data_IF_177357234902
#
_entry.id   IF_177357234902
#
_cell.length_a   1.000
_cell.length_b   1.000
_cell.length_c   1.000
_cell.angle_alpha   90.00
_cell.angle_beta   90.00
_cell.angle_gamma   90.00
#
_symmetry.space_group_name_H-M   'P 1'
#
loop_
_entity.id
_entity.type
_entity.pdbx_description
1 polymer ?
#
# COMPACT_ATOMS: atom_id res chain seq x y z
N UNK A 1 23.72 14.66 -29.47
CA UNK A 1 24.15 13.39 -28.43
C UNK A 1 23.13 13.71 -27.32
N UNK A 2 22.25 12.26 -27.03
CA UNK A 2 20.74 12.24 -26.54
C UNK A 2 21.44 12.10 -25.03
N UNK A 3 21.20 12.84 -23.51
CA UNK A 3 21.61 12.93 -22.62
C UNK A 3 20.62 11.51 -22.33
N UNK A 4 20.76 10.64 -22.20
CA UNK A 4 20.75 9.20 -21.43
C UNK A 4 20.35 9.88 -20.01
N UNK A 5 18.75 9.88 -19.83
CA UNK A 5 18.23 9.93 -18.57
C UNK A 5 18.33 9.08 -17.81
N UNK A 6 19.35 9.01 -16.72
CA UNK A 6 20.14 7.73 -15.42
C UNK A 6 19.07 7.59 -14.77
N UNK A 7 17.42 7.21 -15.18
CA UNK A 7 16.53 6.58 -13.93
C UNK A 7 17.44 5.37 -13.68
N UNK A 8 17.46 5.74 -12.65
CA UNK A 8 18.11 4.78 -11.37
C UNK A 8 17.74 3.61 -11.63
N UNK A 9 18.60 2.30 -12.08
CA UNK A 9 18.13 1.30 -12.54
C UNK A 9 17.75 0.36 -10.80
N UNK A 10 17.87 1.06 -9.80
CA UNK A 10 17.29 0.58 -8.94
C UNK A 10 15.84 0.68 -8.34
N UNK A 11 14.98 1.59 -9.31
CA UNK A 11 13.90 1.62 -8.97
C UNK A 11 12.30 0.45 -9.21
N UNK A 12 13.07 -0.21 -10.20
CA UNK A 12 11.62 -1.27 -10.58
C UNK A 12 12.22 -3.20 -9.89
N UNK A 13 12.37 -3.19 -8.42
CA UNK A 13 12.53 -4.83 -8.21
C UNK A 13 10.88 -4.73 -8.37
N UNK A 14 10.71 -5.90 -9.37
CA UNK A 14 9.48 -6.10 -9.08
C UNK A 14 9.29 -7.34 -8.59
N UNK A 15 8.20 -7.14 -7.43
CA UNK A 15 8.00 -7.14 -6.45
C UNK A 15 7.11 -8.74 -6.56
N UNK A 16 7.74 -9.83 -7.20
CA UNK A 16 7.22 -11.25 -7.54
C UNK A 16 6.96 -12.55 -6.78
N UNK A 17 7.53 -11.88 -5.41
CA UNK A 17 7.82 -13.06 -4.55
C UNK A 17 7.39 -12.14 -3.40
N UNK A 18 7.11 -13.16 -2.14
CA UNK A 18 7.17 -12.75 -1.17
C UNK A 18 8.27 -12.28 0.01
N UNK A 19 9.23 -13.18 -0.56
CA UNK A 19 10.33 -12.60 -0.16
C UNK A 19 11.21 -11.70 -0.94
N UNK A 20 10.86 -11.05 -2.37
CA UNK A 20 11.01 -9.70 -2.79
C UNK A 20 10.41 -8.83 -2.01
N UNK A 21 9.17 -8.95 -1.53
CA UNK A 21 8.94 -7.58 -0.55
C UNK A 21 8.76 -7.35 0.59
N UNK A 22 9.88 -8.66 1.48
CA UNK A 22 10.45 -8.11 2.41
C UNK A 22 11.66 -7.51 1.92
N UNK A 23 12.43 -7.89 1.16
CA UNK A 23 14.33 -6.98 0.92
C UNK A 23 13.55 -5.55 0.28
N UNK A 24 12.13 -5.47 -0.38
CA UNK A 24 11.87 -3.90 -0.86
C UNK A 24 11.43 -3.05 0.78
N UNK A 25 10.31 -4.00 1.49
CA UNK A 25 9.68 -2.93 2.35
C UNK A 25 10.56 -2.97 3.57
N UNK A 26 11.51 -4.08 3.69
CA UNK A 26 12.09 -3.39 5.67
C UNK A 26 13.50 -3.32 5.03
N UNK A 27 14.06 -3.17 3.64
CA UNK A 27 15.42 -2.70 3.28
C UNK A 27 15.58 -1.44 3.36
N UNK A 28 14.68 -1.47 2.32
CA UNK A 28 14.36 0.10 1.67
C UNK A 28 13.32 1.39 1.98
N UNK A 29 12.04 0.84 2.59
CA UNK A 29 11.00 1.49 3.00
C UNK A 29 11.47 1.12 4.63
N UNK A 30 11.91 0.74 5.73
CA UNK A 30 12.29 0.35 6.79
C UNK A 30 10.94 -0.29 7.74
N UNK A 31 10.21 -0.78 6.92
CA UNK A 31 9.04 -1.76 7.42
C UNK A 31 9.27 -2.95 8.56
N UNK A 32 8.32 -2.35 9.41
CA UNK A 32 8.33 -3.43 10.79
C UNK A 32 7.51 -4.55 10.56
N UNK A 33 7.84 -6.24 10.32
CA UNK A 33 7.05 -6.55 10.54
C UNK A 33 6.00 -6.95 11.83
N UNK A 34 4.92 -7.31 11.49
CA UNK A 34 3.83 -7.67 12.06
C UNK A 34 3.31 -8.79 12.71
N UNK A 35 3.41 -8.92 13.99
CA UNK A 35 3.53 -10.57 14.95
C UNK A 35 2.57 -11.42 14.23
N UNK A 36 1.74 -11.91 13.29
CA UNK A 36 1.55 -12.35 12.05
C UNK A 36 2.24 -12.81 11.28
N UNK A 37 3.13 -12.36 11.11
CA UNK A 37 4.40 -13.21 9.86
C UNK A 37 3.67 -12.43 8.35
N UNK A 38 2.34 -11.79 8.27
CA UNK A 38 2.17 -11.92 6.95
C UNK A 38 2.28 -10.18 6.66
N UNK A 39 1.89 -9.80 7.18
CA UNK A 39 1.60 -7.61 7.24
C UNK A 39 3.36 -7.37 7.49
N UNK A 40 3.68 -6.07 6.67
CA UNK A 40 4.48 -5.40 6.72
C UNK A 40 4.13 -3.97 6.48
N UNK A 41 4.36 -3.16 7.81
CA UNK A 41 3.73 -1.63 8.41
C UNK A 41 4.95 -1.00 8.39
N UNK A 42 4.64 0.09 6.99
CA UNK A 42 6.07 1.42 6.88
C UNK A 42 5.20 2.50 7.07
N UNK A 43 5.68 3.66 6.74
CA UNK A 43 5.12 5.11 6.42
C UNK A 43 5.74 5.78 5.44
N UNK A 44 4.74 6.58 4.52
CA UNK A 44 5.31 6.98 3.30
C UNK A 44 4.78 8.51 3.41
N UNK A 45 6.14 9.56 2.97
CA UNK A 45 5.78 10.82 3.35
C UNK A 45 5.39 10.88 1.66
N UNK A 46 4.22 11.55 1.88
CA UNK A 46 3.67 12.70 0.62
C UNK A 46 4.61 13.91 0.50
N UNK A 47 5.16 13.96 -0.68
CA UNK A 47 5.85 15.31 -0.60
C UNK A 47 4.98 16.69 -0.57
N UNK A 48 3.81 16.56 -0.49
CA UNK A 48 2.76 17.23 -0.68
C UNK A 48 2.03 18.18 0.67
N UNK A 49 2.22 16.81 1.64
CA UNK A 49 1.14 16.68 2.86
C UNK A 49 2.22 17.27 4.07
N UNK A 50 3.56 16.75 4.21
CA UNK A 50 4.56 16.81 5.23
C UNK A 50 4.01 15.74 6.27
N UNK A 51 2.70 15.37 6.30
CA UNK A 51 1.72 14.39 6.96
C UNK A 51 2.35 13.16 6.32
N UNK A 52 3.27 12.10 7.61
CA UNK A 52 3.31 10.45 6.94
C UNK A 52 1.88 9.79 7.07
N UNK A 53 1.84 9.17 6.35
CA UNK A 53 0.34 7.94 5.99
C UNK A 53 1.18 6.72 6.29
N UNK A 54 0.54 6.03 7.37
CA UNK A 54 0.45 4.42 7.93
C UNK A 54 0.30 3.96 6.31
N UNK A 55 1.17 2.92 6.03
CA UNK A 55 0.75 2.40 5.07
C UNK A 55 1.05 0.23 6.01
N UNK A 56 -0.08 -0.67 5.02
CA UNK A 56 0.10 -1.82 5.60
C UNK A 56 0.41 -2.42 4.33
N UNK A 57 1.07 -3.74 4.07
CA UNK A 57 1.46 -4.51 2.68
C UNK A 57 1.45 -5.80 3.18
N UNK A 58 1.12 -6.91 2.24
CA UNK A 58 0.99 -8.26 2.71
C UNK A 58 1.33 -8.94 1.05
N UNK A 59 1.80 -9.90 1.00
CA UNK A 59 2.06 -10.83 0.30
C UNK A 59 1.31 -12.47 -0.16
N UNK A 60 0.51 -12.78 -0.82
CA UNK A 60 -0.36 -14.00 -1.20
C UNK A 60 -0.34 -14.77 -2.14
N UNK A 61 -0.26 -16.14 -2.14
CA UNK A 61 -0.65 -16.69 -3.33
C UNK A 61 -2.08 -16.99 -3.19
N UNK A 62 -2.61 -16.65 -3.95
CA UNK A 62 -4.14 -16.69 -4.00
C UNK A 62 -4.75 -17.75 -4.99
N UNK A 63 -5.55 -19.12 -4.72
CA UNK A 63 -5.72 -20.15 -5.94
C UNK A 63 -7.04 -18.87 -7.18
N UNK A 64 -6.26 -19.67 -8.00
CA UNK A 64 -6.71 -18.72 -9.42
C UNK A 64 -6.94 -17.33 -9.31
N UNK A 65 -5.78 -16.35 -8.56
CA UNK A 65 -4.96 -15.50 -9.05
C UNK A 65 -3.64 -15.55 -9.39
N UNK A 66 -3.19 -16.22 -8.56
CA UNK A 66 -1.78 -16.21 -8.61
C UNK A 66 -1.11 -15.44 -7.43
N UNK A 67 -0.33 -15.27 -7.60
CA UNK A 67 0.64 -14.17 -6.67
C UNK A 67 -0.15 -12.68 -6.34
N UNK A 68 -0.57 -12.19 -5.54
CA UNK A 68 -1.15 -10.81 -5.39
C UNK A 68 -0.50 -10.14 -4.19
N UNK A 69 -0.14 -8.86 -4.48
CA UNK A 69 0.52 -8.04 -3.39
C UNK A 69 -0.82 -7.16 -2.73
N UNK A 70 -0.82 -7.11 -1.87
CA UNK A 70 -2.10 -6.21 -1.15
C UNK A 70 -1.45 -4.68 -0.59
N UNK A 71 -2.04 -3.77 -0.68
CA UNK A 71 -1.65 -2.82 -0.13
C UNK A 71 -2.60 -1.53 0.46
N UNK A 72 -2.56 -1.44 1.84
CA UNK A 72 -3.50 -0.48 2.21
C UNK A 72 -2.86 0.38 3.34
N UNK A 73 -3.84 1.87 3.09
CA UNK A 73 -3.55 2.84 3.78
C UNK A 73 -5.25 3.19 4.69
N UNK A 74 -4.48 3.52 6.32
CA UNK A 74 -5.79 3.37 6.88
C UNK A 74 -6.06 4.93 6.56
N UNK A 75 -7.40 5.01 6.21
CA UNK A 75 -7.95 6.98 5.92
C UNK A 75 -8.68 7.39 7.43
N UNK A 76 -9.12 6.14 8.30
CA UNK A 76 -9.87 6.40 9.64
C UNK A 76 -10.40 5.77 10.64
N UNK A 77 -9.95 5.93 11.69
CA UNK A 77 -10.44 4.83 12.66
C UNK A 77 -11.89 5.08 13.20
N UNK A 78 -12.60 3.46 13.29
CA UNK A 78 -13.94 3.81 13.90
C UNK A 78 -14.96 4.93 13.12
N UNK A 79 -15.06 5.54 12.04
CA UNK A 79 -15.67 6.25 11.21
C UNK A 79 -17.33 5.81 11.12
N UNK A 80 -18.03 7.60 11.74
CA UNK A 80 -19.83 7.54 11.39
C UNK A 80 -19.93 7.35 9.78
N UNK A 81 -21.09 6.90 9.55
CA UNK A 81 -21.69 6.69 8.48
C UNK A 81 -21.65 7.80 7.60
N UNK A 82 -21.89 9.27 8.59
CA UNK A 82 -21.22 10.51 7.37
C UNK A 82 -19.76 10.94 7.11
N UNK A 83 -19.51 10.50 7.91
CA UNK A 83 -17.95 10.49 7.68
C UNK A 83 -17.31 9.57 6.41
N UNK A 84 -17.79 8.09 6.40
CA UNK A 84 -17.49 7.11 5.74
C UNK A 84 -18.11 7.65 4.39
N UNK A 85 -19.43 7.83 3.87
CA UNK A 85 -19.68 8.42 3.02
C UNK A 85 -19.37 9.96 2.27
N UNK A 86 -18.67 10.89 3.10
CA UNK A 86 -18.52 11.70 2.61
C UNK A 86 -16.88 11.45 2.08
N UNK A 87 -16.02 10.71 2.26
CA UNK A 87 -14.79 10.34 2.24
C UNK A 87 -14.91 9.25 1.19
N UNK A 88 -16.07 8.21 0.96
CA UNK A 88 -16.13 7.52 -0.30
C UNK A 88 -16.65 8.18 -1.78
N UNK A 89 -17.45 9.34 -1.49
CA UNK A 89 -17.91 10.36 -2.21
C UNK A 89 -16.18 11.12 -2.93
N UNK A 90 -15.25 11.69 -1.90
CA UNK A 90 -14.53 11.78 -2.67
C UNK A 90 -13.25 11.30 -3.19
N UNK A 91 -13.66 9.73 -2.92
CA UNK A 91 -12.43 8.99 -3.05
C UNK A 91 -13.10 8.35 -4.74
N UNK A 92 -14.58 8.74 -5.01
CA UNK A 92 -14.57 7.69 -6.37
C UNK A 92 -14.08 8.49 -7.54
N UNK A 93 -13.59 9.94 -7.19
CA UNK A 93 -13.47 10.37 -8.53
C UNK A 93 -12.04 10.17 -9.02
N UNK A 94 -10.81 9.20 -8.41
CA UNK A 94 -9.42 9.65 -8.13
C UNK A 94 -8.77 8.39 -8.17
N UNK A 95 -9.34 7.23 -7.69
CA UNK A 95 -8.74 6.05 -7.47
C UNK A 95 -9.23 4.70 -7.76
N UNK A 96 -8.04 3.82 -8.64
CA UNK A 96 -8.00 2.62 -9.09
C UNK A 96 -7.86 2.03 -7.91
N UNK A 97 -8.65 1.84 -7.07
CA UNK A 97 -8.83 0.67 -5.98
C UNK A 97 -10.10 0.91 -4.80
N UNK A 98 -9.89 0.25 -3.83
CA UNK A 98 -11.12 -0.41 -3.40
C UNK A 98 -11.32 0.19 -2.13
N UNK A 99 -12.18 1.03 -1.68
CA UNK A 99 -12.00 1.49 0.25
C UNK A 99 -13.12 0.34 1.11
N UNK A 100 -12.18 -0.03 1.70
CA UNK A 100 -13.06 -1.08 2.70
C UNK A 100 -12.60 -0.89 3.76
N UNK A 101 -13.71 -1.40 5.03
CA UNK A 101 -13.93 -1.75 6.04
C UNK A 101 -13.05 -2.87 6.65
N UNK A 102 -12.07 -2.68 7.22
CA UNK A 102 -11.58 -3.60 8.48
C UNK A 102 -10.51 -3.64 9.55
N UNK A 103 -10.75 -4.13 10.12
CA UNK A 103 -10.30 -3.85 11.52
C UNK A 103 -10.99 -2.57 12.53
N UNK A 104 -11.91 -2.14 12.01
CA UNK A 104 -12.84 -1.05 12.86
C UNK A 104 -12.00 0.32 11.64
N UNK A 105 -10.90 0.18 10.86
CA UNK A 105 -10.88 1.26 10.13
C UNK A 105 -11.34 1.33 8.36
N UNK A 106 -11.64 2.38 8.21
CA UNK A 106 -12.02 2.37 7.02
C UNK A 106 -10.43 2.58 6.02
N UNK A 107 -10.22 2.09 5.24
CA UNK A 107 -8.83 1.97 4.52
C UNK A 107 -9.06 1.96 3.17
N UNK A 108 -8.13 2.30 2.83
CA UNK A 108 -7.67 2.24 0.86
C UNK A 108 -6.94 1.13 0.64
N UNK A 109 -7.28 0.33 -0.57
CA UNK A 109 -6.73 -0.78 -0.51
C UNK A 109 -6.67 -1.32 -2.32
N UNK A 110 -5.41 -1.22 -2.58
CA UNK A 110 -4.85 -1.92 -4.06
C UNK A 110 -4.43 -3.53 -3.99
N UNK A 111 -5.06 -4.48 -5.25
CA UNK A 111 -4.50 -5.32 -5.41
C UNK A 111 -3.67 -4.99 -6.73
N UNK A 112 -2.76 -5.80 -6.49
CA UNK A 112 -1.38 -5.91 -7.66
C UNK A 112 -1.25 -7.34 -7.44
N UNK A 113 -0.81 -7.69 -9.41
CA UNK A 113 -0.62 -8.87 -9.71
C UNK A 113 0.97 -8.96 -9.69
#
# INVERSE_FOLDING_TARGET
MSKKSGRDERDARDVTTAAGLYEVLVADYHAQAQPDGVHYRFEVVWRSESDKQEMIASYANVPGLGDVLYVAASLVESPTEARTRDILERIGEFLDGDAVMSGGHLQLRICLP
#
